data_IF_861603809478
#
_entry.id   IF_861603809478
#
_cell.length_a   1.000
_cell.length_b   1.000
_cell.length_c   1.000
_cell.angle_alpha   90.00
_cell.angle_beta   90.00
_cell.angle_gamma   90.00
#
_symmetry.space_group_name_H-M   'P 1'
#
loop_
_entity.id
_entity.type
_entity.pdbx_description
1 polymer ?
#
# COMPACT_ATOMS: atom_id res chain seq x y z
N UNK A 1 25.75 -15.54 -15.62
CA UNK A 1 27.01 -15.87 -16.31
C UNK A 1 27.15 -16.79 -15.30
N UNK A 2 27.06 -18.65 -15.57
CA UNK A 2 27.71 -19.76 -15.15
C UNK A 2 29.26 -20.12 -15.99
N UNK A 3 29.39 -20.09 -14.41
CA UNK A 3 31.21 -20.36 -14.44
C UNK A 3 31.18 -21.98 -13.93
N UNK A 4 31.42 -22.94 -15.10
CA UNK A 4 31.40 -24.54 -14.79
C UNK A 4 33.05 -24.41 -15.23
N UNK A 5 33.91 -24.64 -13.57
CA UNK A 5 34.99 -25.04 -13.76
C UNK A 5 35.00 -26.89 -14.18
N UNK A 6 35.19 -26.28 -15.90
CA UNK A 6 35.98 -27.69 -15.84
C UNK A 6 37.52 -28.06 -16.07
N UNK A 7 37.87 -29.04 -15.07
CA UNK A 7 39.02 -29.28 -15.04
C UNK A 7 38.80 -30.59 -14.90
N UNK A 8 38.79 -31.55 -15.14
CA UNK A 8 39.09 -33.00 -14.81
C UNK A 8 40.32 -33.52 -14.12
N UNK A 9 40.64 -32.63 -12.66
CA UNK A 9 41.93 -33.09 -12.39
C UNK A 9 42.33 -34.80 -12.32
N UNK A 10 43.10 -35.19 -12.90
CA UNK A 10 43.79 -36.70 -13.01
C UNK A 10 43.54 -37.20 -11.30
N UNK A 11 43.06 -38.04 -11.17
CA UNK A 11 42.47 -39.48 -10.23
C UNK A 11 43.77 -39.57 -10.31
N UNK A 12 44.79 -39.12 -9.42
CA UNK A 12 46.05 -39.76 -8.58
C UNK A 12 44.98 -40.57 -7.85
N UNK A 13 45.05 -42.15 -8.22
CA UNK A 13 44.89 -43.25 -7.49
C UNK A 13 45.94 -43.20 -5.94
N UNK A 14 45.47 -42.61 -5.16
CA UNK A 14 45.71 -43.17 -3.91
C UNK A 14 45.68 -44.83 -3.32
N UNK A 15 47.03 -45.22 -3.30
CA UNK A 15 47.38 -46.49 -3.00
C UNK A 15 46.86 -46.70 -1.65
N UNK A 16 45.70 -47.43 -1.99
CA UNK A 16 44.91 -48.13 -0.68
C UNK A 16 45.98 -48.83 -0.17
N UNK A 17 46.67 -48.55 0.62
CA UNK A 17 47.25 -48.97 2.08
C UNK A 17 46.34 -50.11 2.41
N UNK A 18 46.38 -51.59 2.21
CA UNK A 18 45.54 -52.22 2.47
C UNK A 18 45.69 -51.96 4.22
N UNK A 19 44.84 -51.74 4.59
CA UNK A 19 45.19 -51.82 6.11
C UNK A 19 43.79 -52.82 6.56
N UNK A 20 45.21 -53.93 6.88
CA UNK A 20 44.29 -54.64 7.24
C UNK A 20 44.24 -55.56 8.91
N UNK A 21 42.89 -55.37 9.83
CA UNK A 21 43.21 -55.44 10.18
C UNK A 21 43.18 -56.39 11.07
N UNK A 22 43.00 -57.44 10.82
CA UNK A 22 42.98 -58.99 11.07
C UNK A 22 44.76 -59.21 11.27
N UNK A 23 45.67 -58.10 10.49
CA UNK A 23 47.26 -58.47 11.27
C UNK A 23 47.49 -57.92 12.10
N UNK A 24 46.82 -56.42 12.61
CA UNK A 24 47.44 -55.94 13.68
C UNK A 24 47.26 -56.22 14.65
N UNK A 25 45.56 -56.70 14.78
CA UNK A 25 45.10 -57.45 16.20
C UNK A 25 45.71 -58.09 16.34
N UNK A 26 46.53 -59.94 15.55
CA UNK A 26 47.17 -60.63 15.72
C UNK A 26 48.52 -60.63 16.04
N UNK A 27 48.87 -59.39 15.77
CA UNK A 27 50.61 -59.66 16.31
C UNK A 27 50.37 -58.28 18.27
N UNK A 28 49.28 -57.92 18.26
CA UNK A 28 48.84 -57.65 19.62
C UNK A 28 48.85 -58.74 20.67
N UNK A 29 47.82 -59.77 19.82
CA UNK A 29 47.47 -60.78 20.89
C UNK A 29 48.31 -61.90 21.85
N UNK A 30 49.83 -61.46 20.85
CA UNK A 30 51.27 -62.43 21.16
C UNK A 30 51.63 -61.63 22.33
N UNK A 31 51.72 -60.68 22.40
CA UNK A 31 52.44 -59.60 23.80
C UNK A 31 51.64 -59.89 25.04
N UNK A 32 50.57 -60.20 25.14
CA UNK A 32 49.78 -59.67 25.99
C UNK A 32 49.40 -60.66 27.06
N UNK A 33 50.39 -61.06 27.80
CA UNK A 33 50.26 -62.46 28.69
C UNK A 33 49.84 -61.50 30.56
N UNK A 34 49.98 -60.50 30.40
CA UNK A 34 49.97 -59.39 31.80
C UNK A 34 48.23 -59.00 31.84
N UNK A 35 47.64 -59.35 32.70
CA UNK A 35 46.57 -59.20 32.95
C UNK A 35 45.86 -57.49 33.15
N UNK A 36 47.24 -56.90 33.61
CA UNK A 36 46.73 -55.81 33.57
C UNK A 36 46.75 -54.52 32.48
N UNK A 37 47.75 -55.25 31.39
CA UNK A 37 48.02 -54.67 29.77
C UNK A 37 47.01 -55.35 28.98
N UNK A 38 46.30 -56.16 29.41
CA UNK A 38 45.29 -56.73 28.60
C UNK A 38 43.80 -55.31 29.05
N UNK A 39 43.88 -55.29 30.04
CA UNK A 39 42.66 -53.84 30.56
C UNK A 39 42.85 -52.55 30.15
N UNK A 40 43.95 -52.21 29.75
CA UNK A 40 44.85 -50.70 29.55
C UNK A 40 44.30 -50.94 27.30
N UNK A 41 44.57 -51.78 26.77
CA UNK A 41 44.12 -52.24 25.65
C UNK A 41 42.90 -51.92 25.32
N UNK A 42 42.07 -52.50 25.97
CA UNK A 42 40.74 -53.18 26.14
C UNK A 42 40.09 -51.87 26.27
N UNK A 43 40.06 -50.73 27.04
CA UNK A 43 39.86 -49.45 27.56
C UNK A 43 40.06 -48.59 25.96
N UNK A 44 41.71 -48.43 25.83
CA UNK A 44 41.84 -47.60 24.57
C UNK A 44 41.09 -47.99 23.44
N UNK A 45 41.07 -49.56 23.30
CA UNK A 45 39.90 -50.04 21.82
C UNK A 45 38.67 -49.82 22.23
N UNK A 46 38.23 -49.75 23.41
CA UNK A 46 36.82 -49.19 23.87
C UNK A 46 36.49 -47.61 23.44
N UNK A 47 37.33 -46.90 23.90
CA UNK A 47 37.58 -45.53 23.42
C UNK A 47 37.67 -45.02 21.77
N UNK A 48 38.72 -45.57 21.50
CA UNK A 48 38.23 -45.54 19.92
C UNK A 48 37.29 -45.66 19.03
N UNK A 49 36.44 -46.92 19.34
CA UNK A 49 34.96 -47.64 19.04
C UNK A 49 34.06 -46.48 19.12
N UNK A 50 34.08 -45.59 20.74
CA UNK A 50 33.14 -44.93 21.17
C UNK A 50 33.12 -43.43 19.98
N UNK A 51 34.68 -42.71 19.99
CA UNK A 51 35.33 -41.90 19.10
C UNK A 51 34.61 -42.02 17.81
N UNK A 52 34.74 -43.06 17.35
CA UNK A 52 34.07 -43.74 16.00
C UNK A 52 32.68 -43.87 15.78
N UNK A 53 31.87 -44.13 16.90
CA UNK A 53 30.40 -44.10 16.33
C UNK A 53 30.06 -42.74 16.93
N UNK A 54 30.70 -41.82 17.74
CA UNK A 54 30.33 -40.42 17.89
C UNK A 54 30.54 -39.36 16.39
N UNK A 55 31.62 -40.04 16.01
CA UNK A 55 31.79 -39.20 14.43
C UNK A 55 30.89 -39.72 13.74
N UNK A 56 30.57 -40.93 13.67
CA UNK A 56 29.43 -41.37 12.82
C UNK A 56 28.37 -41.13 12.90
N UNK A 57 27.59 -40.41 13.94
CA UNK A 57 26.75 -40.27 14.36
C UNK A 57 26.46 -38.34 14.38
N UNK A 58 28.15 -37.82 14.37
CA UNK A 58 28.42 -36.58 14.15
C UNK A 58 27.66 -36.18 12.68
N UNK A 59 28.98 -37.00 11.90
CA UNK A 59 28.54 -36.69 10.21
C UNK A 59 27.01 -36.98 9.86
N UNK A 60 26.28 -38.02 10.47
CA UNK A 60 24.91 -38.03 9.99
C UNK A 60 23.92 -37.07 10.26
N UNK A 61 24.18 -36.41 11.46
CA UNK A 61 24.10 -34.89 11.87
C UNK A 61 23.74 -33.89 10.87
N UNK A 62 25.43 -33.82 10.56
CA UNK A 62 25.58 -32.87 9.89
C UNK A 62 25.00 -33.41 8.51
N UNK A 63 25.25 -34.21 7.65
CA UNK A 63 24.40 -34.50 6.45
C UNK A 63 22.89 -33.82 6.48
N UNK A 64 22.15 -34.75 7.27
CA UNK A 64 20.48 -33.96 6.98
C UNK A 64 20.34 -32.46 7.40
N UNK A 65 21.49 -31.98 8.20
CA UNK A 65 21.53 -31.06 8.06
C UNK A 65 21.69 -29.59 6.60
N UNK A 66 22.96 -30.77 6.07
CA UNK A 66 22.88 -30.25 4.38
C UNK A 66 22.09 -30.45 3.72
N UNK A 67 21.45 -31.67 3.73
CA UNK A 67 20.63 -31.74 2.50
C UNK A 67 19.34 -30.38 2.82
N UNK A 68 18.91 -30.15 4.51
CA UNK A 68 17.67 -28.71 4.28
C UNK A 68 18.43 -28.08 3.93
N UNK A 69 19.53 -27.62 4.37
CA UNK A 69 20.27 -26.77 3.72
C UNK A 69 19.90 -26.13 2.00
N UNK A 70 20.59 -27.33 1.38
CA UNK A 70 20.36 -28.10 0.07
C UNK A 70 18.91 -27.77 -0.40
N UNK A 71 18.06 -28.40 0.07
CA UNK A 71 16.53 -28.14 -0.19
C UNK A 71 16.05 -26.70 0.14
N UNK A 72 16.21 -25.77 0.77
CA UNK A 72 15.73 -24.83 1.33
C UNK A 72 16.65 -23.63 0.54
N UNK A 73 17.21 -23.73 -0.04
CA UNK A 73 18.34 -22.73 -1.09
C UNK A 73 17.81 -23.46 -2.44
N UNK A 74 17.72 -24.44 -2.74
CA UNK A 74 16.64 -25.20 -4.25
C UNK A 74 15.26 -24.20 -4.23
N UNK A 75 14.47 -24.52 -2.73
CA UNK A 75 13.41 -24.25 -2.84
C UNK A 75 13.37 -22.76 -2.98
N UNK A 76 14.04 -21.84 -2.72
CA UNK A 76 14.20 -20.69 -2.92
C UNK A 76 14.69 -20.11 -3.94
N UNK A 77 15.41 -20.79 -4.71
CA UNK A 77 15.88 -20.26 -6.60
C UNK A 77 14.45 -20.78 -7.61
N UNK A 78 13.46 -21.61 -6.43
CA UNK A 78 12.81 -21.89 -7.58
C UNK A 78 11.66 -20.61 -7.41
N UNK A 79 10.89 -20.10 -6.16
CA UNK A 79 10.06 -19.65 -6.24
C UNK A 79 10.40 -17.79 -6.62
N UNK A 80 11.68 -17.90 -6.88
CA UNK A 80 12.62 -16.29 -6.71
C UNK A 80 11.43 -15.91 -7.51
N UNK A 81 11.63 -16.39 -9.55
CA UNK A 81 11.08 -16.27 -10.49
C UNK A 81 9.56 -15.64 -10.24
N UNK A 82 8.92 -16.55 -9.76
CA UNK A 82 7.64 -16.86 -9.24
C UNK A 82 7.04 -15.47 -8.40
N UNK A 83 7.67 -15.55 -7.57
CA UNK A 83 7.45 -13.83 -6.75
C UNK A 83 8.08 -12.27 -7.45
N UNK A 84 9.39 -12.81 -8.15
CA UNK A 84 9.37 -11.21 -8.95
C UNK A 84 8.55 -11.29 -9.74
N UNK A 85 7.38 -12.40 -10.67
CA UNK A 85 6.47 -11.95 -11.40
C UNK A 85 5.32 -11.41 -10.64
N UNK A 86 4.78 -11.79 -9.06
CA UNK A 86 4.42 -11.65 -8.89
C UNK A 86 3.81 -10.21 -7.99
N UNK A 87 5.61 -9.68 -7.54
CA UNK A 87 5.66 -8.50 -6.79
C UNK A 87 6.05 -7.60 -8.21
N UNK A 88 6.02 -7.29 -9.65
CA UNK A 88 5.98 -6.54 -10.76
C UNK A 88 4.50 -6.89 -11.08
N UNK A 89 3.82 -7.48 -11.44
CA UNK A 89 2.49 -7.68 -11.10
C UNK A 89 1.58 -6.55 -10.38
N UNK A 90 1.91 -6.58 -8.91
CA UNK A 90 1.53 -5.89 -8.01
C UNK A 90 1.88 -4.45 -7.84
N UNK A 91 3.14 -4.31 -8.02
CA UNK A 91 3.84 -2.46 -8.71
C UNK A 91 3.33 -1.91 -9.68
N UNK A 92 2.70 -2.97 -10.67
CA UNK A 92 2.00 -2.15 -12.12
C UNK A 92 0.75 -2.09 -11.57
N UNK A 93 -0.51 -2.94 -10.94
CA UNK A 93 -1.38 -2.74 -10.16
C UNK A 93 -1.49 -1.60 -9.24
N UNK A 94 -0.53 -1.11 -8.58
CA UNK A 94 -0.86 -0.21 -7.66
C UNK A 94 -0.35 1.08 -8.47
N UNK A 95 0.32 0.62 -9.49
CA UNK A 95 0.58 2.04 -10.24
C UNK A 95 -1.02 2.78 -10.77
N UNK A 96 -1.18 1.86 -11.22
CA UNK A 96 -2.87 1.87 -11.88
C UNK A 96 -3.79 2.60 -10.67
N UNK A 97 -3.87 1.96 -9.53
CA UNK A 97 -4.50 2.92 -8.81
C UNK A 97 -4.38 4.05 -8.63
N UNK A 98 -2.90 4.63 -8.59
CA UNK A 98 -2.39 5.70 -8.20
C UNK A 98 -3.19 6.52 -9.28
N UNK A 99 -2.61 6.43 -10.68
CA UNK A 99 -3.24 6.81 -12.13
C UNK A 99 -5.11 7.29 -11.80
N UNK A 100 -5.55 5.86 -11.50
CA UNK A 100 -7.20 5.52 -11.38
C UNK A 100 -7.62 7.14 -10.08
N UNK A 101 -6.62 7.01 -9.02
CA UNK A 101 -6.71 7.87 -7.58
C UNK A 101 -6.59 9.33 -8.58
N UNK A 102 -5.42 9.86 -8.82
CA UNK A 102 -5.40 11.29 -9.37
C UNK A 102 -6.30 11.54 -10.57
N UNK A 103 -7.03 10.79 -11.38
CA UNK A 103 -7.69 11.14 -12.63
C UNK A 103 -8.83 11.37 -11.61
N UNK A 104 -9.67 10.39 -10.72
CA UNK A 104 -11.18 11.22 -9.99
C UNK A 104 -10.80 11.90 -9.40
N UNK A 105 -9.57 12.43 -8.72
CA UNK A 105 -9.58 13.42 -7.65
C UNK A 105 -9.42 14.43 -8.46
N UNK A 106 -9.24 14.59 -10.08
CA UNK A 106 -9.05 16.25 -10.85
C UNK A 106 -11.24 15.85 -10.93
N UNK A 107 -11.55 15.01 -11.85
CA UNK A 107 -12.47 14.70 -12.18
C UNK A 107 -13.79 15.52 -11.03
N UNK A 108 -14.10 14.73 -9.73
CA UNK A 108 -14.52 14.86 -9.02
C UNK A 108 -14.84 16.45 -8.51
N UNK A 109 -13.65 17.02 -8.49
CA UNK A 109 -13.31 18.73 -8.10
C UNK A 109 -14.26 19.58 -9.32
N UNK A 110 -13.95 19.27 -10.50
CA UNK A 110 -14.47 20.08 -11.82
C UNK A 110 -15.67 19.94 -11.95
N UNK A 111 -16.25 19.13 -11.75
CA UNK A 111 -17.97 18.93 -11.89
C UNK A 111 -18.83 19.51 -10.95
N UNK A 112 -18.51 19.73 -9.75
CA UNK A 112 -19.00 19.86 -8.44
C UNK A 112 -19.58 21.64 -8.51
N UNK A 113 -18.84 22.57 -9.06
CA UNK A 113 -19.47 23.48 -9.19
C UNK A 113 -20.59 23.90 -10.27
N UNK A 114 -20.25 23.33 -11.29
CA UNK A 114 -21.26 22.97 -12.31
C UNK A 114 -22.93 22.98 -11.62
N UNK A 115 -22.68 21.36 -11.10
CA UNK A 115 -23.92 21.20 -10.47
C UNK A 115 -24.14 22.25 -9.24
N UNK A 116 -23.38 22.66 -8.39
CA UNK A 116 -23.88 23.77 -7.11
C UNK A 116 -24.52 24.49 -7.65
N UNK A 117 -24.14 25.24 -9.30
CA UNK A 117 -24.25 26.90 -9.37
C UNK A 117 -26.05 26.45 -10.24
N UNK A 118 -26.62 24.93 -10.43
CA UNK A 118 -27.73 24.57 -11.27
C UNK A 118 -28.64 24.58 -9.54
N UNK A 119 -28.30 23.95 -8.71
CA UNK A 119 -28.70 23.54 -7.56
C UNK A 119 -29.18 25.21 -7.12
N UNK A 120 -28.03 26.02 -6.92
CA UNK A 120 -28.48 27.54 -6.00
C UNK A 120 -29.32 28.06 -7.00
N UNK A 121 -29.27 28.01 -8.42
CA UNK A 121 -29.91 28.90 -9.49
C UNK A 121 -32.06 28.44 -9.15
N UNK A 122 -31.38 27.29 -9.43
CA UNK A 122 -32.78 26.51 -9.09
C UNK A 122 -33.53 26.73 -7.64
N UNK A 123 -32.65 27.15 -6.54
CA UNK A 123 -33.26 26.87 -5.42
C UNK A 123 -33.87 28.40 -5.03
N UNK A 124 -33.12 29.23 -6.01
CA UNK A 124 -33.27 30.46 -5.74
C UNK A 124 -34.85 31.20 -5.81
N UNK A 125 -35.78 32.10 -5.35
CA UNK A 125 -36.56 32.55 -4.65
C UNK A 125 -36.74 34.20 -5.73
N UNK A 126 -37.75 33.83 -6.38
CA UNK A 126 -38.36 35.31 -6.81
C UNK A 126 -37.73 36.70 -5.87
N UNK A 127 -37.47 37.37 -6.69
CA UNK A 127 -37.06 39.00 -6.32
C UNK A 127 -35.67 38.56 -5.28
N UNK A 128 -35.16 37.50 -5.56
CA UNK A 128 -33.50 37.46 -4.59
C UNK A 128 -32.57 37.42 -5.89
N UNK A 129 -31.42 37.75 -5.30
CA UNK A 129 -30.65 37.86 -6.45
C UNK A 129 -29.11 37.56 -5.55
N UNK A 130 -27.97 37.09 -6.21
CA UNK A 130 -26.84 36.67 -5.79
C UNK A 130 -25.44 37.97 -6.18
N UNK A 131 -24.80 38.24 -5.41
CA UNK A 131 -24.04 38.87 -5.76
C UNK A 131 -22.42 38.38 -6.05
N UNK A 132 -22.23 37.97 -4.92
CA UNK A 132 -20.76 36.94 -4.47
C UNK A 132 -20.85 35.43 -4.67
N UNK A 133 -20.31 34.71 -4.91
CA UNK A 133 -20.08 33.31 -4.72
C UNK A 133 -18.77 32.76 -4.63
N UNK A 134 -18.58 32.39 -2.92
CA UNK A 134 -16.98 32.21 -2.98
C UNK A 134 -16.83 31.07 -1.97
N UNK A 135 -15.69 30.05 -2.54
CA UNK A 135 -14.67 29.30 -2.03
C UNK A 135 -14.42 29.57 -0.30
N UNK A 136 -15.05 29.36 0.68
CA UNK A 136 -14.04 29.37 1.89
C UNK A 136 -13.60 28.33 2.20
N UNK A 137 -13.21 26.93 1.92
CA UNK A 137 -12.17 26.29 1.42
C UNK A 137 -11.00 26.38 0.59
N UNK A 138 -10.05 26.24 0.96
CA UNK A 138 -8.51 26.29 0.09
C UNK A 138 -8.68 25.76 -1.10
N UNK A 139 -8.94 25.64 -2.53
CA UNK A 139 -9.11 24.94 -3.28
C UNK A 139 -7.84 24.21 -3.92
N UNK A 140 -8.10 22.87 -3.43
CA UNK A 140 -6.88 21.95 -3.23
C UNK A 140 -6.71 21.45 -4.22
N UNK A 141 -5.99 22.26 -5.35
CA UNK A 141 -5.09 21.80 -6.61
C UNK A 141 -4.33 20.55 -6.37
N UNK A 142 -4.48 19.23 -7.40
CA UNK A 142 -4.12 18.08 -7.41
C UNK A 142 -2.47 18.61 -7.80
N UNK A 143 -2.13 19.82 -8.17
CA UNK A 143 -0.58 19.85 -8.22
C UNK A 143 0.47 20.65 -7.07
N UNK A 144 -0.34 20.60 -5.79
CA UNK A 144 0.86 21.29 -4.57
C UNK A 144 0.95 19.75 -3.85
N UNK A 145 0.70 18.54 -4.49
CA UNK A 145 1.36 17.36 -4.11
C UNK A 145 2.48 16.79 -5.18
N UNK A 146 3.47 17.72 -5.71
CA UNK A 146 4.73 17.54 -5.95
C UNK A 146 5.30 16.52 -4.58
N UNK A 147 5.73 15.57 -4.80
CA UNK A 147 6.22 14.17 -3.67
C UNK A 147 7.85 14.70 -4.13
N UNK A 148 8.35 15.26 -4.91
CA UNK A 148 9.77 15.98 -5.33
C UNK A 148 10.30 16.06 -4.14
N UNK A 149 9.84 17.13 -3.43
CA UNK A 149 10.34 17.79 -2.42
C UNK A 149 10.37 16.83 -1.09
N UNK A 150 9.84 16.62 -0.41
CA UNK A 150 9.39 15.57 0.46
C UNK A 150 10.45 14.58 0.73
N UNK A 151 11.00 14.12 -0.25
CA UNK A 151 12.20 12.95 -0.09
C UNK A 151 13.62 13.34 -0.30
N UNK A 152 13.91 14.64 0.13
CA UNK A 152 15.57 14.82 0.55
C UNK A 152 15.86 15.05 1.98
N UNK A 153 14.71 14.47 3.23
CA UNK A 153 15.19 14.20 4.37
C UNK A 153 14.62 13.30 5.25
N UNK A 154 15.43 12.13 4.75
CA UNK A 154 15.19 10.78 5.41
C UNK A 154 15.83 9.85 4.82
N UNK A 155 17.09 10.17 4.71
CA UNK A 155 18.01 9.06 4.66
C UNK A 155 18.73 8.63 6.41
N UNK A 156 18.66 7.40 6.94
CA UNK A 156 18.70 6.83 8.21
C UNK A 156 17.35 5.74 8.40
N UNK A 157 17.39 4.68 9.21
CA UNK A 157 16.97 3.38 9.13
C UNK A 157 16.22 2.68 7.94
N UNK A 158 16.61 1.63 7.26
CA UNK A 158 16.23 0.83 6.50
C UNK A 158 15.61 -0.56 7.57
N UNK A 159 14.19 -0.43 7.36
CA UNK A 159 13.46 -1.54 7.42
C UNK A 159 12.28 -1.38 7.71
N UNK A 160 11.38 -0.53 7.78
CA UNK A 160 9.78 -0.61 7.60
C UNK A 160 9.62 -0.71 6.35
N UNK A 161 8.60 -1.88 6.31
CA UNK A 161 8.41 -2.48 5.11
C UNK A 161 7.36 -1.20 3.83
N UNK A 162 8.12 -1.61 2.80
CA UNK A 162 7.59 -0.64 1.48
C UNK A 162 5.70 -0.97 1.37
N UNK A 163 5.22 -1.37 2.10
CA UNK A 163 4.26 -1.53 2.23
C UNK A 163 3.19 -0.99 3.31
N UNK A 164 4.19 -0.89 4.52
CA UNK A 164 3.27 0.43 5.61
C UNK A 164 4.15 1.77 4.72
N UNK A 165 4.72 2.14 4.21
CA UNK A 165 4.95 3.30 3.81
C UNK A 165 3.79 3.37 1.82
N UNK A 166 3.68 2.44 1.25
CA UNK A 166 2.11 2.71 0.53
C UNK A 166 1.20 2.58 1.02
N UNK A 167 0.78 1.73 2.72
CA UNK A 167 0.03 1.85 3.25
C UNK A 167 -1.03 3.13 3.35
N UNK A 168 0.53 4.46 4.57
CA UNK A 168 0.22 5.18 4.81
C UNK A 168 0.11 6.10 3.44
N UNK A 169 0.94 6.32 2.34
CA UNK A 169 0.59 7.04 0.91
C UNK A 169 -1.35 6.43 0.18
N UNK A 170 -1.93 5.54 0.02
CA UNK A 170 -2.52 5.41 0.53
C UNK A 170 -4.06 5.62 1.25
N UNK A 171 -3.47 5.59 2.09
CA UNK A 171 -4.85 6.33 3.53
C UNK A 171 -4.48 8.26 3.06
N UNK A 172 -3.46 8.50 3.08
CA UNK A 172 -2.64 10.11 2.27
C UNK A 172 -4.47 10.29 1.33
N UNK A 173 -3.99 9.56 0.74
CA UNK A 173 -4.65 9.67 -0.75
C UNK A 173 -6.04 9.60 -0.63
N UNK A 174 -6.50 8.42 0.31
CA UNK A 174 -8.11 8.23 0.72
C UNK A 174 -8.59 9.47 1.52
N UNK A 175 -7.86 10.02 2.07
CA UNK A 175 -8.15 11.09 3.19
C UNK A 175 -8.27 12.16 2.24
N UNK A 176 -7.70 12.41 1.27
CA UNK A 176 -7.45 13.50 0.45
C UNK A 176 -8.37 14.08 -0.56
N UNK A 177 -9.03 12.51 -1.28
CA UNK A 177 -10.31 12.16 -1.93
C UNK A 177 -11.45 12.63 -0.82
N UNK A 178 -11.30 11.84 0.63
CA UNK A 178 -12.27 12.08 1.51
C UNK A 178 -12.75 13.97 1.64
N UNK A 179 -11.16 14.61 1.99
CA UNK A 179 -11.29 15.93 2.01
C UNK A 179 -11.67 16.88 1.27
N UNK A 180 -11.29 16.62 -0.20
CA UNK A 180 -11.99 17.09 -1.28
C UNK A 180 -13.45 17.08 -1.58
N UNK A 181 -14.18 16.10 -1.01
CA UNK A 181 -15.72 15.61 -0.63
C UNK A 181 -16.38 16.86 -0.39
N UNK A 182 -15.94 17.86 0.75
CA UNK A 182 -16.59 18.39 1.27
C UNK A 182 -15.90 19.82 1.74
N UNK A 183 -16.35 20.91 0.51
CA UNK A 183 -16.43 22.18 0.21
C UNK A 183 -16.85 23.00 0.53
N UNK A 184 -16.64 23.81 1.43
CA UNK A 184 -17.13 24.85 2.24
C UNK A 184 -17.68 25.92 1.25
N UNK A 185 -18.78 26.78 0.90
CA UNK A 185 -18.82 27.98 0.08
C UNK A 185 -19.65 29.15 0.68
N UNK A 186 -19.43 30.17 0.61
CA UNK A 186 -20.11 31.41 1.22
C UNK A 186 -20.82 32.16 -0.27
N UNK A 187 -22.07 32.30 0.13
CA UNK A 187 -23.05 32.85 -1.04
C UNK A 187 -23.20 34.35 -0.21
N UNK A 188 -23.32 35.33 -1.05
CA UNK A 188 -24.07 36.50 -0.82
C UNK A 188 -24.95 36.95 -1.82
N UNK A 189 -25.95 37.64 -1.18
CA UNK A 189 -27.04 38.32 -2.01
C UNK A 189 -27.78 39.23 -1.50
N UNK A 190 -28.96 39.82 -2.56
CA UNK A 190 -29.84 40.77 -1.48
C UNK A 190 -30.83 40.26 -1.78
N UNK A 191 -31.89 40.42 -0.91
CA UNK A 191 -33.85 40.26 -1.06
C UNK A 191 -34.48 41.11 -0.71
N UNK A 192 -35.24 41.20 -1.39
CA UNK A 192 -36.73 42.19 -1.03
C UNK A 192 -37.16 41.98 0.12
N UNK A 193 -37.70 40.98 0.11
CA UNK A 193 -38.38 39.94 1.66
C UNK A 193 -37.37 39.05 2.30
N UNK A 194 -37.78 39.11 3.40
CA UNK A 194 -36.82 38.33 4.49
C UNK A 194 -37.64 36.61 4.78
N UNK A 195 -38.88 36.93 4.33
CA UNK A 195 -39.37 35.49 4.32
C UNK A 195 -39.03 34.58 2.81
N UNK A 196 -38.38 35.55 1.65
CA UNK A 196 -37.62 34.90 0.52
C UNK A 196 -36.59 34.30 0.93
N UNK A 197 -35.68 34.78 1.97
CA UNK A 197 -34.36 34.27 2.71
C UNK A 197 -34.56 33.05 3.00
N UNK A 198 -35.70 33.27 4.10
CA UNK A 198 -35.99 31.79 5.04
C UNK A 198 -36.53 30.47 3.78
N UNK A 199 -37.48 31.14 2.95
CA UNK A 199 -37.84 30.08 1.59
C UNK A 199 -36.26 29.66 1.16
N UNK A 200 -35.36 30.84 0.60
CA UNK A 200 -34.10 30.39 -0.12
C UNK A 200 -33.63 28.97 1.05
N UNK A 201 -33.31 29.14 2.08
CA UNK A 201 -32.47 28.32 3.30
C UNK A 201 -33.17 27.08 3.37
N UNK A 202 -34.52 27.16 3.56
CA UNK A 202 -35.63 25.65 3.15
C UNK A 202 -34.86 24.80 1.67
N UNK A 203 -34.78 25.74 1.03
CA UNK A 203 -34.78 25.59 -0.90
C UNK A 203 -33.13 24.50 -0.85
N UNK A 204 -32.56 24.81 -0.01
CA UNK A 204 -31.03 24.69 0.13
C UNK A 204 -30.91 23.58 0.69
N UNK A 205 -31.80 23.49 1.54
CA UNK A 205 -31.75 22.38 2.65
C UNK A 205 -32.09 21.19 2.35
N UNK A 206 -33.27 21.67 1.28
CA UNK A 206 -33.66 20.68 0.52
C UNK A 206 -32.97 19.81 -0.46
N UNK A 207 -31.88 20.07 -1.00
CA UNK A 207 -31.24 19.85 -1.66
C UNK A 207 -30.36 18.35 -1.60
N UNK A 208 -30.22 17.19 -2.36
CA UNK A 208 -29.35 16.17 -1.97
C UNK A 208 -27.86 16.58 -2.00
N UNK A 209 -27.71 17.59 -2.09
CA UNK A 209 -25.93 17.45 -2.56
C UNK A 209 -25.45 19.30 -1.55
N UNK A 210 -26.54 19.71 -0.72
CA UNK A 210 -26.13 20.81 -0.04
C UNK A 210 -26.41 20.61 1.84
N UNK A 211 -26.07 21.12 2.56
CA UNK A 211 -25.92 20.60 3.77
C UNK A 211 -25.32 21.97 4.43
N UNK A 212 -25.93 22.06 5.65
CA UNK A 212 -25.51 23.04 6.80
C UNK A 212 -25.22 24.13 6.40
N UNK A 213 -26.65 24.99 6.02
CA UNK A 213 -27.12 26.07 5.61
C UNK A 213 -27.05 27.15 6.60
N UNK A 214 -26.55 28.04 7.18
CA UNK A 214 -26.29 28.93 8.34
C UNK A 214 -26.03 30.13 7.47
N UNK A 215 -27.16 31.25 8.43
CA UNK A 215 -27.34 32.78 7.97
C UNK A 215 -26.08 32.97 8.82
N UNK A 216 -24.96 34.04 8.47
CA UNK A 216 -23.93 34.54 9.13
C UNK A 216 -24.04 35.97 8.89
N UNK A 217 -24.71 36.80 8.51
CA UNK A 217 -25.27 38.25 8.15
C UNK A 217 -26.25 38.44 7.83
N UNK A 218 -27.30 39.54 8.09
CA UNK A 218 -28.30 39.78 7.45
C UNK A 218 -28.60 41.44 8.18
N UNK A 219 -28.35 42.40 6.99
CA UNK A 219 -29.08 43.42 7.26
C UNK A 219 -29.44 44.52 5.76
N UNK A 220 -29.94 45.34 6.39
CA UNK A 220 -31.03 46.05 5.18
C UNK A 220 -30.24 47.65 5.36
N UNK A 221 -29.89 47.01 3.76
CA UNK A 221 -29.34 48.20 2.75
C UNK A 221 -29.80 48.88 1.69
N UNK A 222 -29.38 49.79 1.79
CA UNK A 222 -30.78 50.93 0.44
C UNK A 222 -29.17 50.61 -0.64
N UNK A 223 -29.68 49.96 -1.71
CA UNK A 223 -29.09 49.83 -3.36
C UNK A 223 -29.92 50.15 -4.38
N UNK A 224 -29.73 51.18 -5.01
CA UNK A 224 -30.23 52.01 -5.79
C UNK A 224 -31.72 52.93 -5.90
N UNK A 225 -31.58 53.10 -4.19
CA UNK A 225 -32.64 53.88 -3.88
C UNK A 225 -33.98 53.27 -3.54
N UNK A 226 -34.10 51.84 -3.64
CA UNK A 226 -34.40 50.70 -2.90
C UNK A 226 -34.33 50.21 -1.57
N UNK A 227 -34.91 49.65 -0.65
CA UNK A 227 -34.10 49.31 0.70
C UNK A 227 -34.21 47.78 0.36
N UNK A 228 -33.47 47.21 0.51
CA UNK A 228 -33.14 45.34 0.20
C UNK A 228 -32.19 45.08 1.09
N UNK A 229 -32.39 43.94 1.80
CA UNK A 229 -32.14 43.10 3.02
C UNK A 229 -30.66 41.98 2.12
N UNK A 230 -29.37 42.87 2.35
CA UNK A 230 -28.00 42.40 1.88
C UNK A 230 -28.03 41.27 3.00
N UNK A 231 -27.67 39.56 2.63
CA UNK A 231 -28.08 38.89 3.13
C UNK A 231 -26.38 37.88 3.22
N UNK A 232 -25.61 37.18 3.76
CA UNK A 232 -24.37 36.28 3.86
C UNK A 232 -24.90 34.62 4.75
N UNK A 233 -24.68 33.82 3.66
CA UNK A 233 -25.19 32.65 3.78
C UNK A 233 -24.00 31.64 3.72
N UNK A 234 -23.73 30.57 4.88
CA UNK A 234 -22.38 29.75 4.57
C UNK A 234 -22.74 28.26 4.65
N UNK A 235 -22.47 27.48 3.86
CA UNK A 235 -23.34 26.11 3.62
C UNK A 235 -21.75 24.82 3.05
N UNK A 236 -22.06 24.04 3.11
CA UNK A 236 -21.22 22.74 2.84
C UNK A 236 -21.90 21.97 1.82
N UNK A 237 -21.16 21.51 1.00
CA UNK A 237 -21.11 20.74 -0.26
C UNK A 237 -21.15 18.93 0.91
N UNK A 238 -22.19 18.02 -0.01
CA UNK A 238 -22.44 16.50 0.75
C UNK A 238 -22.70 15.91 -0.65
N UNK A 239 -21.71 14.87 -0.84
CA UNK A 239 -22.12 13.63 -1.87
C UNK A 239 -23.19 13.18 -1.66
N UNK A 240 -24.26 13.31 -2.68
CA UNK A 240 -25.14 12.66 -2.42
C UNK A 240 -25.55 11.25 -2.25
N UNK A 241 -26.22 11.00 -1.79
CA UNK A 241 -26.70 9.33 -1.54
C UNK A 241 -26.69 8.68 -2.76
N UNK A 242 -25.89 7.19 -2.48
CA UNK A 242 -25.89 6.48 -3.52
C UNK A 242 -26.91 6.05 -4.30
N UNK A 243 -28.00 5.62 -4.13
CA UNK A 243 -29.28 5.36 -4.53
C UNK A 243 -29.94 6.70 -5.73
N UNK A 244 -29.22 8.20 -5.77
CA UNK A 244 -29.43 8.89 -6.38
C UNK A 244 -28.49 9.08 -7.75
N UNK A 245 -27.46 8.52 -7.78
CA UNK A 245 -26.55 8.83 -8.64
C UNK A 245 -27.09 7.88 -9.55
N UNK A 246 -27.80 8.46 -10.96
CA UNK A 246 -27.80 7.45 -12.32
C UNK A 246 -26.67 7.48 -12.98
N UNK A 247 -26.28 6.10 -13.18
CA UNK A 247 -24.99 5.95 -13.71
C UNK A 247 -25.56 5.44 -14.97
N UNK A 248 -25.51 6.17 -16.62
CA UNK A 248 -25.49 5.56 -17.81
C UNK A 248 -24.48 4.80 -18.52
N UNK A 249 -24.75 3.77 -18.83
CA UNK A 249 -23.53 2.68 -19.38
C UNK A 249 -23.10 3.23 -20.66
N UNK A 250 -21.71 3.77 -20.75
CA UNK A 250 -21.13 4.26 -21.68
C UNK A 250 -21.00 3.45 -22.96
N UNK A 251 -20.89 2.36 -22.81
CA UNK A 251 -20.91 0.97 -23.76
C UNK A 251 -22.30 0.85 -25.07
N UNK A 252 -23.83 1.35 -24.74
CA UNK A 252 -24.86 1.40 -25.68
C UNK A 252 -24.75 2.70 -26.45
N UNK A 253 -24.12 3.48 -26.67
CA UNK A 253 -24.00 4.56 -27.50
C UNK A 253 -23.19 3.98 -28.73
N UNK A 254 -22.29 3.09 -29.11
CA UNK A 254 -21.80 2.75 -30.24
C UNK A 254 -21.95 1.41 -30.89
N UNK A 255 -23.61 1.16 -30.87
CA UNK A 255 -23.80 0.20 -31.79
C UNK A 255 -25.44 0.42 -32.53
N UNK A 256 -25.79 1.48 -33.16
CA UNK A 256 -26.75 1.90 -33.66
C UNK A 256 -26.11 2.80 -34.56
N UNK A 257 -25.53 2.35 -35.66
CA UNK A 257 -25.67 3.43 -36.80
C UNK A 257 -24.57 2.88 -38.37
N UNK A 258 -25.62 2.19 -38.61
CA UNK A 258 -25.80 1.83 -40.10
C UNK A 258 -24.65 1.04 -40.92
#
# INVERSE_FOLDING_TARGET
MIEINLLPSEGKKRKSSKFEPGAMITGVADQVKDKYLLSAIGVGGLSLALLSLLFVTQTSRANALDERNLKAVKDSSQFSSVLAAKNKAEATRDSLYQQVAIIRSIDDTRFMWSHLMYEISTALPAYTWLTEITQTTPPRSAAASDPSKAAKSADTTVKESREAKAAARKARSDSLLMAAKDLKFRLVGHTVDIQALTRFMKALEASPFIQNVQLTRSDVIATDGREVTEFSLEAETQPPAPFAIKTVPLLAAAGEGN
#
